data_IF_607568876265
#
_entry.id   IF_607568876265
#
_cell.length_a   1.000
_cell.length_b   1.000
_cell.length_c   1.000
_cell.angle_alpha   90.00
_cell.angle_beta   90.00
_cell.angle_gamma   90.00
#
_symmetry.space_group_name_H-M   'P 1'
#
loop_
_entity.id
_entity.type
_entity.pdbx_description
1 polymer ?
#
# COMPACT_ATOMS: atom_id res chain seq x y z
N UNK A 1 20.42 -4.98 1.87
CA UNK A 1 19.35 -4.63 1.15
C UNK A 1 17.85 -4.85 2.06
N UNK A 2 16.90 -3.50 1.95
CA UNK A 2 15.87 -4.08 2.59
C UNK A 2 14.51 -4.16 1.57
N UNK A 3 14.04 -5.13 1.66
CA UNK A 3 12.91 -5.55 0.83
C UNK A 3 11.72 -5.52 1.47
N UNK A 4 10.80 -5.25 0.96
CA UNK A 4 9.33 -4.98 1.19
C UNK A 4 8.56 -6.14 1.24
N UNK A 5 7.89 -6.59 1.61
CA UNK A 5 7.08 -8.20 1.88
C UNK A 5 5.40 -7.59 1.78
N UNK A 6 5.02 -7.76 0.30
CA UNK A 6 3.70 -7.08 -0.71
C UNK A 6 2.98 -8.59 -0.33
N UNK A 7 1.89 -8.59 0.72
CA UNK A 7 0.76 -9.66 0.55
C UNK A 7 -0.33 -9.05 0.09
N UNK A 8 -0.70 -9.66 -0.86
CA UNK A 8 -2.24 -9.47 -1.52
C UNK A 8 -3.32 -10.30 -0.85
N UNK A 9 -4.20 -9.46 0.06
CA UNK A 9 -5.19 -10.36 1.30
C UNK A 9 -5.66 -11.45 0.65
N UNK A 10 -6.40 -11.20 -0.45
CA UNK A 10 -7.65 -11.95 -0.65
C UNK A 10 -7.21 -13.67 -1.69
N UNK A 11 -5.72 -13.28 -1.86
CA UNK A 11 -4.91 -14.17 -2.48
C UNK A 11 -3.52 -15.18 -1.28
N UNK A 12 -3.83 -14.50 -0.17
CA UNK A 12 -2.91 -15.10 0.75
C UNK A 12 -1.41 -14.84 -0.15
N UNK A 13 -0.83 -14.36 -1.22
CA UNK A 13 -0.16 -14.33 -2.09
C UNK A 13 0.83 -13.13 -1.64
N UNK A 14 2.49 -13.60 -1.49
CA UNK A 14 3.29 -12.70 -0.86
C UNK A 14 4.36 -12.64 -1.75
N UNK A 15 4.46 -11.78 -1.89
CA UNK A 15 5.74 -11.66 -2.97
C UNK A 15 6.93 -10.25 -2.13
N UNK A 16 8.51 -10.69 -3.02
CA UNK A 16 9.12 -9.46 -2.04
C UNK A 16 9.07 -8.49 -3.32
N UNK A 17 9.75 -7.20 -2.88
CA UNK A 17 9.34 -6.11 -4.13
C UNK A 17 10.83 -5.13 -3.33
N UNK A 18 12.28 -5.83 -3.68
CA UNK A 18 13.67 -5.09 -3.93
C UNK A 18 12.68 -3.10 -4.23
N UNK A 19 13.65 -2.03 -3.52
CA UNK A 19 13.98 -0.38 -3.63
C UNK A 19 13.77 -0.72 -5.19
N UNK A 20 14.94 -1.42 -5.29
CA UNK A 20 14.97 -0.74 -6.87
C UNK A 20 13.75 -0.78 -7.85
N UNK A 21 13.09 -1.77 -7.48
CA UNK A 21 11.54 -1.90 -8.91
C UNK A 21 10.97 -0.34 -8.38
N UNK A 22 11.31 0.63 -7.71
CA UNK A 22 10.80 1.84 -8.23
C UNK A 22 11.65 3.02 -8.30
N UNK A 23 11.21 3.24 -9.46
CA UNK A 23 12.09 5.03 -9.58
C UNK A 23 12.16 5.98 -8.97
N UNK A 24 13.19 6.28 -8.71
CA UNK A 24 13.52 8.06 -8.27
C UNK A 24 12.13 8.61 -8.18
N UNK A 25 11.97 8.85 -9.55
CA UNK A 25 11.52 10.19 -10.04
C UNK A 25 9.64 10.24 -9.21
N UNK A 26 9.45 8.61 -9.42
CA UNK A 26 7.93 7.67 -8.72
C UNK A 26 8.16 8.57 -7.29
N UNK A 27 9.14 8.10 -6.28
CA UNK A 27 8.99 8.59 -5.13
C UNK A 27 9.06 9.73 -4.87
N UNK A 28 9.64 10.77 -5.56
CA UNK A 28 9.86 12.53 -5.33
C UNK A 28 8.43 12.85 -5.64
N UNK A 29 7.63 12.60 -6.56
CA UNK A 29 6.42 12.56 -6.94
C UNK A 29 5.38 12.76 -5.84
N UNK A 30 5.63 11.31 -5.16
CA UNK A 30 4.49 11.10 -5.04
C UNK A 30 5.22 11.37 -3.14
N UNK A 31 6.27 12.19 -2.98
CA UNK A 31 6.34 12.42 -1.72
C UNK A 31 6.34 14.22 -1.45
N UNK A 32 5.62 14.66 -2.27
CA UNK A 32 5.59 15.63 -2.62
C UNK A 32 3.83 15.89 -2.53
N UNK A 33 3.16 14.47 -3.00
CA UNK A 33 1.88 14.65 -2.20
C UNK A 33 1.54 14.37 -1.19
N UNK A 34 2.67 13.42 -0.66
CA UNK A 34 2.32 12.94 0.91
C UNK A 34 2.48 14.46 1.81
N UNK A 35 3.73 14.84 1.46
CA UNK A 35 4.18 16.04 2.15
C UNK A 35 2.68 17.25 2.04
N UNK A 36 2.15 17.45 0.77
CA UNK A 36 1.56 18.53 0.84
C UNK A 36 -0.39 18.14 0.65
N UNK A 37 -0.17 16.49 1.29
CA UNK A 37 -1.30 15.70 1.98
C UNK A 37 -2.24 16.03 0.46
N UNK A 38 -2.05 15.95 -0.75
CA UNK A 38 -3.05 16.19 -2.30
C UNK A 38 -3.70 14.86 -2.13
N UNK A 39 -4.95 15.42 -2.61
CA UNK A 39 -5.41 13.62 -2.58
C UNK A 39 -6.50 13.38 -3.81
N UNK A 40 -6.02 14.36 -4.67
CA UNK A 40 -5.87 13.91 -6.52
C UNK A 40 -4.58 14.29 -6.97
N UNK A 41 -4.06 13.19 -8.04
CA UNK A 41 -3.08 13.13 -8.91
C UNK A 41 -3.54 13.69 -9.97
N UNK A 42 -2.60 14.17 -10.86
CA UNK A 42 -2.47 14.83 -12.35
C UNK A 42 -2.32 13.40 -13.23
N UNK A 43 -1.98 12.11 -12.67
CA UNK A 43 -1.29 11.26 -13.33
C UNK A 43 -2.72 10.09 -13.66
N UNK A 44 -3.57 10.02 -12.81
CA UNK A 44 -4.61 9.57 -12.54
C UNK A 44 -6.17 10.30 -12.07
N UNK A 45 -6.33 11.30 -12.80
CA UNK A 45 -7.65 11.70 -12.60
C UNK A 45 -8.83 11.66 -12.18
N UNK A 46 -9.13 10.27 -12.87
CA UNK A 46 -10.59 9.72 -12.55
C UNK A 46 -10.75 8.83 -10.55
N UNK A 47 -8.99 9.06 -10.00
CA UNK A 47 -8.60 8.09 -8.84
C UNK A 47 -8.45 9.43 -7.53
N UNK A 48 -9.21 8.97 -6.69
CA UNK A 48 -8.93 9.72 -5.57
C UNK A 48 -7.85 8.66 -4.62
N UNK A 49 -6.91 9.82 -3.95
CA UNK A 49 -5.78 9.12 -3.30
C UNK A 49 -6.36 9.62 -1.52
N UNK A 50 -6.29 8.71 -0.57
CA UNK A 50 -6.06 9.72 0.70
C UNK A 50 -5.47 8.20 1.81
N UNK A 51 -4.64 9.02 3.09
CA UNK A 51 -3.94 8.18 3.72
C UNK A 51 -4.00 8.84 4.90
N UNK A 52 -4.13 8.22 5.88
CA UNK A 52 -4.04 8.37 7.27
C UNK A 52 -2.88 7.12 7.85
N UNK A 53 -1.96 8.67 8.72
CA UNK A 53 -0.30 7.80 9.03
C UNK A 53 -0.96 7.91 10.36
N UNK A 54 -0.61 6.32 10.78
CA UNK A 54 -0.77 5.57 12.06
C UNK A 54 -0.08 4.74 13.10
N UNK A 55 0.51 5.55 13.85
CA UNK A 55 2.02 5.50 14.68
C UNK A 55 2.83 5.82 13.90
N UNK A 56 3.98 4.68 13.28
CA UNK A 56 4.70 4.80 12.21
C UNK A 56 4.27 4.48 11.18
N UNK A 57 2.96 3.74 10.86
CA UNK A 57 2.71 3.40 10.17
C UNK A 57 1.57 4.40 8.79
N UNK A 58 1.37 3.42 7.85
CA UNK A 58 0.57 3.92 6.65
C UNK A 58 -1.14 3.45 6.66
N UNK A 59 -2.12 3.70 6.37
CA UNK A 59 -2.88 3.05 5.97
C UNK A 59 -3.64 4.53 4.79
N UNK A 60 -4.05 3.77 3.41
CA UNK A 60 -3.79 4.34 2.32
C UNK A 60 -5.28 4.17 1.91
N UNK A 61 -6.00 4.78 1.20
CA UNK A 61 -7.33 4.59 0.21
C UNK A 61 -7.17 4.89 -1.16
N UNK A 62 -7.19 3.99 -2.48
CA UNK A 62 -7.41 4.56 -3.51
C UNK A 62 -9.18 4.53 -4.10
N UNK A 63 -9.80 5.93 -4.50
CA UNK A 63 -11.24 5.94 -4.94
C UNK A 63 -10.82 6.02 -6.37
N UNK A 64 -11.92 5.47 -6.85
CA UNK A 64 -12.68 5.81 -8.56
C UNK A 64 -14.04 6.04 -8.64
N UNK A 65 -14.56 7.46 -8.94
CA UNK A 65 -15.03 8.18 -8.72
C UNK A 65 -16.05 8.01 -7.49
N UNK A 66 -15.44 8.10 -6.32
CA UNK A 66 -15.61 8.23 -5.10
C UNK A 66 -16.39 6.89 -4.54
N UNK A 67 -16.05 6.03 -5.36
CA UNK A 67 -15.73 4.21 -4.77
C UNK A 67 -14.81 3.98 -3.98
N UNK A 68 -14.58 3.41 -3.17
CA UNK A 68 -13.36 2.77 -3.00
C UNK A 68 -12.72 1.69 -3.32
N UNK A 69 -11.86 1.25 -4.33
CA UNK A 69 -11.04 0.49 -5.02
C UNK A 69 -10.29 -0.36 -4.36
N UNK A 70 -9.28 0.28 -3.67
CA UNK A 70 -8.52 -0.19 -2.96
C UNK A 70 -7.89 0.56 -1.37
N UNK A 71 -7.68 -0.52 -0.46
CA UNK A 71 -7.08 -0.17 0.64
C UNK A 71 -5.77 -0.98 0.83
N UNK A 72 -4.84 -0.26 1.22
CA UNK A 72 -3.19 -0.96 1.82
C UNK A 72 -3.09 -0.51 2.74
N UNK A 73 -2.01 -0.90 3.53
CA UNK A 73 -1.26 -0.50 5.22
C UNK A 73 0.23 -0.66 4.39
N UNK A 74 0.80 -0.05 5.29
CA UNK A 74 2.46 -0.21 4.64
C UNK A 74 2.42 -0.37 6.38
N UNK A 75 3.12 -1.25 6.80
CA UNK A 75 3.59 -1.81 7.90
C UNK A 75 5.16 -1.49 8.39
N UNK A 76 6.00 -0.58 9.33
CA UNK A 76 6.84 -0.08 9.88
C UNK A 76 7.47 -0.41 11.24
N UNK A 77 6.03 -0.73 11.80
CA UNK A 77 6.32 -1.03 13.37
C UNK A 77 5.64 -2.01 13.75
N UNK A 78 5.49 -2.98 14.62
CA UNK A 78 4.42 -4.08 14.71
C UNK A 78 3.52 -3.76 15.84
N UNK A 79 2.68 -2.87 15.80
CA UNK A 79 1.94 -1.97 16.46
C UNK A 79 0.84 -2.65 15.05
N UNK A 80 1.13 -2.49 13.75
CA UNK A 80 -0.36 -2.58 12.85
C UNK A 80 -0.06 -4.15 12.15
N UNK A 81 0.45 -4.61 12.86
CA UNK A 81 0.42 -6.30 12.06
C UNK A 81 -1.12 -7.07 12.93
N UNK A 82 -1.45 -6.56 14.05
CA UNK A 82 -2.54 -7.29 14.80
C UNK A 82 -3.81 -6.77 13.87
N UNK A 83 -3.69 -5.88 13.22
CA UNK A 83 -5.15 -5.09 12.01
C UNK A 83 -5.28 -5.46 11.27
N UNK A 84 -4.02 -6.25 10.82
CA UNK A 84 -3.58 -6.97 9.18
C UNK A 84 -3.97 -8.30 9.34
N UNK A 85 -3.47 -8.67 10.72
CA UNK A 85 -4.06 -10.41 10.73
C UNK A 85 -5.51 -10.45 10.92
N UNK A 86 -6.13 -9.39 11.86
CA UNK A 86 -7.65 -9.33 11.92
C UNK A 86 -8.27 -9.20 10.90
N UNK A 87 -7.97 -8.35 10.16
CA UNK A 87 -8.53 -8.14 8.47
C UNK A 87 -8.09 -9.34 7.52
N UNK A 88 -7.27 -9.93 7.16
CA UNK A 88 -6.56 -10.86 6.87
C UNK A 88 -7.45 -12.05 7.10
N UNK A 89 -7.94 -12.48 8.36
CA UNK A 89 -8.63 -13.61 9.22
C UNK A 89 -9.92 -13.56 8.53
N UNK A 90 -10.22 -12.56 8.69
CA UNK A 90 -11.73 -12.58 8.20
C UNK A 90 -12.00 -12.64 6.34
N UNK A 91 -11.52 -12.24 5.60
CA UNK A 91 -11.32 -12.03 4.31
C UNK A 91 -10.51 -13.50 3.60
N UNK A 92 -9.60 -13.84 3.74
CA UNK A 92 -8.80 -15.17 3.40
C UNK A 92 -8.75 -16.02 4.61
N UNK A 93 -9.30 -16.53 4.64
CA UNK A 93 -9.64 -17.61 6.28
C UNK A 93 -8.90 -18.88 6.05
N UNK A 94 -8.40 -19.18 4.72
CA UNK A 94 -7.06 -20.13 4.27
C UNK A 94 -5.57 -19.93 4.52
N UNK A 95 -5.87 -17.99 5.01
CA UNK A 95 -4.13 -17.91 5.32
C UNK A 95 -3.66 -17.89 6.43
N UNK A 96 -2.77 -18.66 6.73
CA UNK A 96 -2.34 -19.42 8.12
C UNK A 96 -0.87 -18.85 8.21
N UNK A 97 -0.50 -18.29 7.81
CA UNK A 97 0.99 -17.73 8.20
C UNK A 97 1.30 -16.42 8.79
N UNK A 98 2.40 -16.73 8.98
CA UNK A 98 2.76 -15.54 10.39
C UNK A 98 3.14 -14.12 10.07
N UNK A 99 2.91 -13.58 11.00
CA UNK A 99 3.93 -12.05 10.97
C UNK A 99 4.55 -11.82 9.71
N UNK A 100 4.10 -11.01 8.72
CA UNK A 100 4.78 -10.65 7.96
C UNK A 100 5.59 -9.88 8.59
N UNK A 101 7.17 -9.85 7.97
CA UNK A 101 9.29 -9.22 8.00
C UNK A 101 8.76 -8.29 8.25
N UNK A 102 8.87 -7.06 8.64
CA UNK A 102 8.85 -5.46 8.39
C UNK A 102 9.97 -4.51 7.65
N UNK A 103 10.00 -4.14 6.85
CA UNK A 103 9.00 -3.39 6.32
C UNK A 103 7.94 -4.25 5.57
N UNK A 104 6.33 -4.46 5.08
CA UNK A 104 5.61 -4.86 4.71
C UNK A 104 4.26 -4.11 3.92
N UNK A 105 3.83 -4.74 3.25
CA UNK A 105 2.70 -3.54 2.41
C UNK A 105 1.96 -4.65 2.12
N UNK A 106 0.56 -4.57 3.36
CA UNK A 106 -0.86 -5.39 2.81
C UNK A 106 -2.02 -4.48 1.94
N UNK A 107 -2.55 -5.63 0.92
CA UNK A 107 -3.25 -4.62 -0.02
C UNK A 107 -4.70 -5.80 0.03
N UNK A 108 -5.59 -4.84 0.26
CA UNK A 108 -7.02 -5.22 -0.27
C UNK A 108 -7.54 -4.97 -1.23
N UNK A 109 -7.97 -5.26 -1.99
CA UNK A 109 -9.60 -4.09 -3.35
C UNK A 109 -10.53 -5.13 -2.58
N UNK A 110 -11.09 -3.50 -2.80
CA UNK A 110 -12.84 -3.74 -2.36
C UNK A 110 -13.51 -4.86 -2.92
N UNK A 111 -14.48 -5.41 -2.63
CA UNK A 111 -15.15 -7.14 -3.01
C UNK A 111 -15.95 -6.31 -4.19
N UNK A 112 -16.65 -5.42 -4.27
CA UNK A 112 -17.51 -4.82 -4.99
C UNK A 112 -17.02 -4.39 -6.24
N UNK A 113 -16.08 -4.26 -6.33
CA UNK A 113 -15.28 -3.77 -7.58
C UNK A 113 -15.21 -4.79 -8.78
N UNK A 114 -15.76 -4.50 -10.01
CA UNK A 114 -15.41 -5.27 -11.17
C UNK A 114 -14.12 -5.68 -11.48
N UNK A 115 -13.69 -6.62 -11.55
CA UNK A 115 -11.99 -6.85 -11.61
C UNK A 115 -11.67 -7.23 -12.67
N UNK A 116 -12.58 -7.10 -13.91
CA UNK A 116 -12.73 -7.80 -15.20
C UNK A 116 -11.44 -6.74 -15.87
N UNK A 117 -11.45 -5.77 -15.64
CA UNK A 117 -10.72 -4.85 -16.26
C UNK A 117 -8.78 -5.25 -15.86
N UNK A 118 -7.53 -5.55 -16.48
CA UNK A 118 -6.35 -5.84 -16.12
C UNK A 118 -5.33 -4.70 -15.78
N UNK A 119 -5.87 -3.82 -16.65
CA UNK A 119 -4.97 -2.55 -16.86
C UNK A 119 -5.08 -1.74 -16.03
N UNK A 120 -6.13 -1.90 -15.39
CA UNK A 120 -6.14 -0.97 -13.78
C UNK A 120 -5.69 -1.89 -12.41
N UNK A 121 -5.44 -3.01 -12.64
CA UNK A 121 -5.06 -3.82 -11.46
C UNK A 121 -3.03 -3.20 -11.36
N UNK A 122 -2.41 -3.53 -12.92
CA UNK A 122 -1.37 -3.75 -13.30
C UNK A 122 -0.69 -2.01 -12.62
N UNK A 123 -1.53 -1.01 -12.72
CA UNK A 123 -0.67 0.29 -12.00
C UNK A 123 -1.31 0.52 -10.75
N UNK A 124 -2.07 -0.09 -10.29
CA UNK A 124 -2.29 -0.01 -9.05
C UNK A 124 -1.31 -0.87 -8.28
N UNK A 125 -1.00 -2.13 -8.71
CA UNK A 125 0.36 -2.91 -7.73
C UNK A 125 1.43 -1.68 -8.04
N UNK A 126 1.93 -0.79 -9.01
CA UNK A 126 2.69 0.04 -8.77
C UNK A 126 2.73 1.03 -8.16
N UNK A 127 1.64 2.13 -8.21
CA UNK A 127 0.90 2.69 -7.45
C UNK A 127 1.58 2.66 -5.95
N UNK A 128 0.77 1.79 -5.08
CA UNK A 128 0.44 0.95 -3.77
C UNK A 128 2.45 0.57 -3.54
N UNK A 129 3.03 0.65 -4.35
CA UNK A 129 4.66 0.22 -4.01
C UNK A 129 5.50 1.24 -4.18
N UNK A 130 4.99 2.42 -4.95
CA UNK A 130 5.64 3.51 -4.93
C UNK A 130 5.42 4.79 -3.77
N UNK A 131 4.15 4.39 -2.86
CA UNK A 131 3.89 5.04 -1.81
C UNK A 131 3.99 4.26 -0.58
N UNK A 132 4.37 2.95 -0.86
CA UNK A 132 5.09 2.38 0.38
C UNK A 132 6.46 2.97 0.62
N UNK A 133 7.07 2.53 -0.54
CA UNK A 133 8.46 2.68 -0.59
C UNK A 133 8.83 4.61 -0.55
N UNK A 134 8.03 4.99 -0.49
CA UNK A 134 8.13 6.83 -0.09
C UNK A 134 7.83 6.65 0.98
N UNK A 135 6.99 6.10 2.04
CA UNK A 135 6.84 6.56 3.03
C UNK A 135 7.84 5.92 3.78
N UNK A 136 8.24 4.05 3.77
CA UNK A 136 9.50 3.81 4.43
C UNK A 136 10.66 4.90 4.48
N UNK A 137 10.61 5.73 3.25
CA UNK A 137 12.51 6.46 2.98
C UNK A 137 12.02 7.93 4.10
N UNK A 138 10.70 8.37 4.03
CA UNK A 138 10.40 9.54 4.54
C UNK A 138 10.58 9.32 5.89
N UNK A 139 9.94 8.26 6.98
CA UNK A 139 10.23 7.74 8.48
C UNK A 139 11.92 7.74 8.44
N UNK A 140 12.73 6.97 7.43
CA UNK A 140 13.87 6.63 7.53
C UNK A 140 15.27 7.89 7.68
N UNK A 141 14.34 9.18 7.13
CA UNK A 141 14.81 10.71 7.21
C UNK A 141 15.01 11.11 8.88
N UNK A 142 13.77 11.10 9.21
CA UNK A 142 13.05 11.46 10.45
C UNK A 142 13.44 11.06 11.55
N UNK A 143 14.67 9.86 11.41
CA UNK A 143 15.21 9.23 12.89
C UNK A 143 16.25 8.59 12.44
N UNK A 144 17.19 9.28 11.63
CA UNK A 144 18.28 10.05 11.78
C UNK A 144 19.10 11.09 12.29
#
# INVERSE_FOLDING_TARGET
MTDLYHLTIHTGHVRMSPRQEVEEASIQRVSTWIKNRTERNDLFPDYEFSYEPVGANLVSHLHHHGQRVLTFVVGVEDDVQQLVKTVALKLAPYWHTEILPLPFRAVFFDPDIDRSDTEDKLWMGDYERVVAWTWIETRSERGG
#
